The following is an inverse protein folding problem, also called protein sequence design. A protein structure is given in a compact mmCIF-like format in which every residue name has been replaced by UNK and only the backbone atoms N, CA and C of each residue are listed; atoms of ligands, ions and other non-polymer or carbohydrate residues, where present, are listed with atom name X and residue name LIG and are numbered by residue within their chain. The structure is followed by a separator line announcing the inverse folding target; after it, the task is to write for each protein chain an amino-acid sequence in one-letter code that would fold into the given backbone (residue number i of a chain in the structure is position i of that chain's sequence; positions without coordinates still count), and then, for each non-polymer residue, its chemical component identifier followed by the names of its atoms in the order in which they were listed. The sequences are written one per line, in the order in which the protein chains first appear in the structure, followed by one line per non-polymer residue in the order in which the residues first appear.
data_IF_783178880185
#
_entry.id   IF_783178880185
#
_cell.length_a   1.000
_cell.length_b   1.000
_cell.length_c   1.000
_cell.angle_alpha   90.00
_cell.angle_beta   90.00
_cell.angle_gamma   90.00
#
_symmetry.space_group_name_H-M   'P 1'
#
loop_
_entity.id
_entity.type
_entity.pdbx_description
1 polymer ?
#
# COMPACT_ATOMS: atom_id res chain seq x y z
N UNK A 1 -14.34 57.52 -44.38
CA UNK A 1 -13.95 57.56 -42.98
C UNK A 1 -14.52 57.12 -42.25
N UNK A 2 -14.90 55.77 -41.74
CA UNK A 2 -15.46 55.42 -40.50
C UNK A 2 -14.67 54.40 -39.61
N UNK A 3 -14.81 54.71 -38.43
CA UNK A 3 -14.10 54.32 -37.24
C UNK A 3 -14.39 53.40 -36.93
N UNK A 4 -14.37 51.75 -36.56
CA UNK A 4 -14.87 51.02 -36.20
C UNK A 4 -14.01 50.36 -35.37
N UNK A 5 -14.48 50.60 -33.52
CA UNK A 5 -13.94 50.46 -32.36
C UNK A 5 -14.98 48.84 -32.07
N UNK A 6 -14.51 47.74 -32.09
CA UNK A 6 -14.97 46.63 -31.01
C UNK A 6 -13.84 45.71 -30.72
N UNK A 7 -13.45 45.48 -29.52
CA UNK A 7 -14.01 44.90 -28.09
C UNK A 7 -13.01 43.45 -28.61
N UNK A 8 -11.86 43.56 -27.60
CA UNK A 8 -10.95 42.03 -27.33
C UNK A 8 -11.73 41.33 -26.69
N UNK A 9 -11.99 40.21 -26.58
CA UNK A 9 -12.57 38.87 -25.95
C UNK A 9 -11.42 38.51 -25.46
N UNK A 10 -11.08 38.84 -24.14
CA UNK A 10 -10.36 38.13 -22.99
C UNK A 10 -10.78 36.36 -22.85
N UNK A 11 -10.58 35.55 -23.30
CA UNK A 11 -10.99 34.37 -23.04
C UNK A 11 -10.69 34.17 -21.46
N UNK A 12 -10.91 34.32 -20.34
CA UNK A 12 -10.22 33.56 -19.44
C UNK A 12 -10.96 32.04 -19.61
N UNK A 13 -9.74 30.95 -20.00
CA UNK A 13 -10.12 30.05 -19.84
C UNK A 13 -9.62 29.17 -18.09
N UNK A 14 -10.70 29.63 -17.54
CA UNK A 14 -10.68 28.70 -16.19
C UNK A 14 -10.02 27.36 -16.41
N UNK A 15 -8.89 26.86 -16.73
CA UNK A 15 -8.76 25.87 -16.47
C UNK A 15 -9.68 25.17 -14.82
N UNK A 16 -10.61 24.44 -14.63
CA UNK A 16 -11.27 23.69 -13.35
C UNK A 16 -10.32 22.51 -13.50
N UNK A 17 -8.85 22.35 -12.61
CA UNK A 17 -8.33 20.93 -12.69
C UNK A 17 -8.84 20.49 -11.56
N UNK A 18 -9.55 19.55 -12.00
CA UNK A 18 -10.21 18.72 -11.00
C UNK A 18 -8.86 18.20 -10.31
N UNK A 19 -8.78 18.14 -8.76
CA UNK A 19 -7.64 17.79 -8.48
C UNK A 19 -7.91 16.38 -7.74
N UNK A 20 -7.11 15.43 -9.15
CA UNK A 20 -7.07 13.88 -8.80
C UNK A 20 -6.26 13.97 -7.38
N UNK A 21 -6.84 13.71 -6.20
CA UNK A 21 -6.09 13.23 -5.06
C UNK A 21 -4.70 11.94 -5.48
N UNK A 22 -3.09 12.31 -5.60
CA UNK A 22 -2.75 12.08 -5.98
C UNK A 22 -2.49 10.34 -5.02
N UNK A 23 -2.00 10.64 -4.19
CA UNK A 23 -2.21 9.84 -2.72
C UNK A 23 -3.01 9.55 -1.92
N UNK A 24 -3.63 8.05 -1.23
CA UNK A 24 -4.39 8.07 -0.75
C UNK A 24 -3.47 7.64 0.75
N UNK A 25 -3.79 7.84 2.05
CA UNK A 25 -3.24 7.34 2.74
C UNK A 25 -4.12 6.96 4.04
N UNK A 26 -3.80 5.79 4.28
CA UNK A 26 -4.78 5.16 5.73
C UNK A 26 -3.71 5.11 7.25
N UNK A 27 -4.61 5.76 8.10
CA UNK A 27 -3.27 6.09 9.72
C UNK A 27 -4.80 5.27 10.05
N UNK A 28 -4.22 4.44 10.99
CA UNK A 28 -4.98 3.79 12.33
C UNK A 28 -4.24 3.15 13.84
N UNK A 29 -4.78 4.32 14.85
CA UNK A 29 -4.45 4.05 15.93
C UNK A 29 -4.81 3.38 17.21
N UNK A 30 -4.58 2.36 17.71
CA UNK A 30 -5.40 1.58 18.67
C UNK A 30 -5.99 2.44 19.93
N UNK A 31 -6.82 2.04 20.17
CA UNK A 31 -7.66 3.12 21.23
C UNK A 31 -8.53 4.28 20.67
N UNK A 32 -7.78 5.06 18.94
CA UNK A 32 -8.24 6.04 18.75
C UNK A 32 -9.60 5.87 17.52
N UNK A 33 -8.79 5.23 16.44
CA UNK A 33 -9.64 4.58 15.86
C UNK A 33 -10.44 3.71 15.90
N UNK A 34 -11.52 3.55 15.27
CA UNK A 34 -12.57 2.37 14.82
C UNK A 34 -12.27 0.96 15.08
N UNK A 35 -12.40 0.19 15.85
CA UNK A 35 -11.93 -1.37 16.07
C UNK A 35 -11.95 -2.21 15.13
N UNK A 36 -10.88 -2.71 13.92
CA UNK A 36 -11.00 -4.22 13.54
C UNK A 36 -11.33 -5.34 14.14
N UNK A 37 -11.35 -6.10 13.45
CA UNK A 37 -10.80 -7.84 13.93
C UNK A 37 -9.28 -7.66 14.27
N UNK A 38 -9.07 -7.91 15.46
CA UNK A 38 -7.56 -7.93 15.91
C UNK A 38 -7.23 -9.30 16.64
N UNK A 39 -6.14 -9.84 16.54
CA UNK A 39 -5.24 -10.34 17.48
C UNK A 39 -4.11 -9.87 17.77
N UNK A 40 -3.75 -9.66 18.67
CA UNK A 40 -2.07 -9.92 19.23
C UNK A 40 -1.22 -11.08 19.71
N UNK A 41 -1.25 -12.05 19.01
CA UNK A 41 -0.83 -13.07 19.54
C UNK A 41 0.34 -13.25 19.39
N UNK A 42 0.98 -12.35 18.13
CA UNK A 42 2.11 -12.49 17.26
C UNK A 42 2.94 -10.89 17.83
N UNK A 43 2.04 -10.11 18.77
CA UNK A 43 2.60 -8.65 19.18
C UNK A 43 1.72 -7.76 19.15
N UNK A 44 1.54 -7.10 20.01
CA UNK A 44 -0.08 -5.69 20.30
C UNK A 44 0.02 -5.38 18.82
N UNK A 45 -0.46 -5.08 18.36
CA UNK A 45 -0.24 -3.72 16.98
C UNK A 45 -0.49 -2.14 17.65
N UNK A 46 -0.10 -1.33 17.43
CA UNK A 46 -0.38 -0.21 18.31
C UNK A 46 -0.68 1.20 17.28
N UNK A 47 -0.13 1.04 16.12
CA UNK A 47 -0.62 2.02 14.81
C UNK A 47 -0.10 0.73 13.44
N UNK A 48 -0.84 0.95 12.35
CA UNK A 48 -0.90 0.82 10.97
C UNK A 48 -1.43 1.99 10.32
N UNK A 49 0.10 2.35 8.90
CA UNK A 49 -0.10 3.23 8.26
C UNK A 49 0.22 2.70 6.63
N UNK A 50 -1.00 3.10 5.58
CA UNK A 50 -0.51 2.73 4.47
C UNK A 50 -0.62 4.23 3.17
N UNK A 51 0.11 3.67 2.71
CA UNK A 51 0.13 5.31 1.54
C UNK A 51 -0.04 4.24 -0.27
N UNK A 52 -1.16 4.52 -1.07
CA UNK A 52 -0.53 4.47 -2.36
C UNK A 52 -0.82 5.44 -3.07
N UNK A 53 0.21 6.28 -4.14
CA UNK A 53 0.65 6.68 -4.95
C UNK A 53 -0.08 6.71 -6.38
N UNK A 54 -0.69 7.15 -6.82
CA UNK A 54 -1.65 6.74 -8.25
C UNK A 54 -0.92 7.86 -9.21
N UNK A 55 -0.47 8.02 -9.46
CA UNK A 55 0.67 8.74 -10.05
C UNK A 55 1.64 7.94 -10.21
N UNK A 56 2.81 7.54 -8.72
CA UNK A 56 4.18 6.97 -9.11
C UNK A 56 4.10 6.21 -8.90
N UNK A 57 3.17 5.29 -8.41
CA UNK A 57 3.06 3.72 -8.27
C UNK A 57 3.51 3.59 -6.75
N UNK A 58 4.18 4.37 -6.15
CA UNK A 58 4.63 4.14 -4.52
C UNK A 58 3.58 3.89 -3.87
N UNK A 59 3.65 2.38 -3.47
CA UNK A 59 3.16 1.62 -2.12
C UNK A 59 3.77 1.56 -1.03
N UNK A 60 3.25 1.99 0.25
CA UNK A 60 4.32 1.96 1.13
C UNK A 60 3.11 1.23 2.56
N UNK A 61 3.80 0.59 3.71
CA UNK A 61 2.82 -0.14 4.73
C UNK A 61 3.70 0.08 5.88
N UNK A 62 3.23 0.33 7.13
CA UNK A 62 4.26 0.57 8.06
C UNK A 62 3.23 -0.20 9.24
N UNK A 63 3.86 -0.68 10.46
CA UNK A 63 3.21 -0.80 11.75
C UNK A 63 4.01 -0.99 12.29
N UNK A 64 3.75 -0.38 14.21
CA UNK A 64 4.53 -0.11 15.71
C UNK A 64 3.80 -1.03 16.02
N UNK A 65 4.54 -2.11 16.53
CA UNK A 65 3.76 -3.08 17.60
C UNK A 65 5.00 -3.31 19.20
N UNK A 66 4.05 -3.75 19.78
CA UNK A 66 4.46 -3.50 21.72
C UNK A 66 4.36 -4.85 21.66
N UNK A 67 5.83 -5.42 22.52
CA UNK A 67 5.61 -6.92 23.19
C UNK A 67 4.12 -7.56 23.60
N UNK A 68 3.85 -8.54 23.44
CA UNK A 68 2.92 -9.44 24.16
C UNK A 68 3.43 -10.96 24.90
N UNK A 69 3.06 -10.89 26.15
CA UNK A 69 3.71 -11.99 26.58
C UNK A 69 5.44 -12.21 25.89
N UNK A 70 6.03 -11.28 26.03
CA UNK A 70 7.20 -11.60 25.47
C UNK A 70 7.83 -11.60 23.97
N UNK A 71 6.52 -11.39 23.44
CA UNK A 71 6.56 -11.88 21.92
C UNK A 71 6.46 -10.60 20.88
N UNK A 72 7.36 -10.29 19.78
CA UNK A 72 7.44 -8.90 18.85
C UNK A 72 7.46 -9.59 17.72
N UNK A 73 6.78 -9.28 16.21
CA UNK A 73 6.11 -9.91 15.22
C UNK A 73 8.03 -9.57 14.64
N UNK A 74 8.42 -11.09 14.02
CA UNK A 74 9.54 -10.78 13.17
C UNK A 74 9.58 -10.48 11.64
N UNK A 75 7.49 -10.80 10.87
CA UNK A 75 7.31 -10.51 9.38
C UNK A 75 5.98 -10.28 9.43
N UNK A 76 5.32 -10.42 8.20
CA UNK A 76 3.77 -10.70 8.06
C UNK A 76 3.65 -10.98 7.09
N UNK A 77 2.45 -10.99 6.45
CA UNK A 77 2.00 -10.73 4.96
C UNK A 77 1.08 -9.89 5.17
N UNK A 78 0.53 -9.76 4.33
CA UNK A 78 -0.42 -8.17 3.61
C UNK A 78 -0.86 -8.83 1.91
N UNK A 79 -2.15 -8.06 2.44
CA UNK A 79 -3.12 -7.52 1.28
C UNK A 79 -3.93 -6.85 1.50
N UNK A 80 -4.33 -5.88 0.57
CA UNK A 80 -5.05 -4.51 0.35
C UNK A 80 -5.57 -4.65 -0.55
N UNK A 81 -7.21 -3.62 -0.59
CA UNK A 81 -8.03 -3.67 -1.58
C UNK A 81 -8.49 -2.34 -1.60
N UNK A 82 -9.14 -1.93 -2.62
CA UNK A 82 -10.52 -0.63 -2.67
C UNK A 82 -11.56 -0.90 -1.94
N UNK A 83 -11.57 -0.96 -0.49
CA UNK A 83 -12.58 -1.23 0.10
C UNK A 83 -13.23 -2.68 0.71
N UNK A 84 -13.96 -3.47 0.38
CA UNK A 84 -14.05 -4.67 0.68
C UNK A 84 -12.59 -5.71 1.17
N UNK A 85 -12.89 -6.49 2.13
CA UNK A 85 -11.73 -7.24 2.82
C UNK A 85 -11.26 -8.31 2.07
N UNK A 86 -10.30 -8.19 1.63
CA UNK A 86 -9.74 -8.91 0.86
C UNK A 86 -9.83 -10.32 1.00
N UNK A 87 -10.28 -10.94 1.72
CA UNK A 87 -9.61 -12.24 2.20
C UNK A 87 -11.32 -12.80 1.32
N UNK A 88 -10.21 -13.90 0.63
CA UNK A 88 -11.08 -14.90 -0.48
C UNK A 88 -11.25 -14.45 -1.40
N UNK A 89 -10.35 -12.93 -2.05
CA UNK A 89 -11.10 -12.67 -3.09
C UNK A 89 -9.81 -13.44 -4.28
N UNK A 90 -10.38 -13.56 -4.96
CA UNK A 90 -9.25 -14.36 -6.12
C UNK A 90 -8.76 -13.64 -7.51
N UNK A 91 -7.88 -13.41 -7.66
CA UNK A 91 -7.22 -12.75 -9.04
C UNK A 91 -7.39 -11.21 -9.36
N UNK A 92 -7.77 -10.44 -7.85
CA UNK A 92 -7.56 -9.64 -8.11
C UNK A 92 -6.59 -8.47 -7.36
N UNK A 93 -5.73 -9.12 -6.39
CA UNK A 93 -4.42 -8.18 -5.89
C UNK A 93 -3.23 -8.92 -5.48
N UNK A 94 -2.68 -7.93 -5.29
CA UNK A 94 -0.94 -8.59 -4.60
C UNK A 94 -1.16 -8.88 -3.73
N UNK A 95 -0.30 -10.05 -2.82
CA UNK A 95 -0.34 -10.25 -1.81
C UNK A 95 1.52 -10.09 -1.08
N UNK A 96 1.87 -9.49 -0.10
CA UNK A 96 3.32 -9.03 0.13
C UNK A 96 3.63 -10.23 1.41
N UNK A 97 4.96 -10.13 1.67
CA UNK A 97 5.52 -11.19 2.45
C UNK A 97 6.81 -10.62 3.09
N UNK A 98 6.52 -10.14 3.91
CA UNK A 98 7.43 -9.07 4.81
C UNK A 98 8.59 -10.50 5.49
N UNK A 99 10.03 -10.72 5.31
CA UNK A 99 10.74 -11.37 6.12
C UNK A 99 11.67 -10.19 7.18
N UNK A 100 11.57 -10.18 8.03
CA UNK A 100 12.23 -9.32 8.86
C UNK A 100 13.16 -10.58 10.25
N UNK A 101 13.30 -11.34 9.41
CA UNK A 101 13.74 -12.68 10.54
C UNK A 101 15.05 -12.06 11.06
N UNK A 102 15.82 -11.88 10.01
CA UNK A 102 17.31 -11.68 9.88
C UNK A 102 17.42 -10.18 10.07
N UNK A 103 19.21 -9.62 9.74
CA UNK A 103 19.79 -8.34 9.55
C UNK A 103 19.05 -8.13 8.08
N UNK A 104 19.22 -8.98 6.85
CA UNK A 104 19.06 -8.75 5.85
C UNK A 104 17.66 -8.72 4.97
N UNK A 105 16.72 -7.77 5.84
CA UNK A 105 15.13 -7.72 5.77
C UNK A 105 14.75 -7.95 3.83
N UNK A 106 13.52 -9.01 3.34
CA UNK A 106 13.35 -9.54 2.69
C UNK A 106 12.00 -9.12 2.27
N UNK A 107 11.66 -8.58 0.87
CA UNK A 107 9.69 -8.49 0.78
C UNK A 107 9.34 -8.99 -0.64
N UNK A 108 8.82 -9.96 -1.09
CA UNK A 108 8.13 -10.43 -1.75
C UNK A 108 6.12 -10.21 -2.41
N UNK A 109 6.45 -10.37 -3.65
CA UNK A 109 5.03 -10.10 -4.24
C UNK A 109 4.63 -10.66 -4.80
N UNK A 110 3.52 -11.78 -4.53
CA UNK A 110 2.99 -12.95 -5.48
C UNK A 110 1.24 -12.40 -6.01
N UNK A 111 0.89 -12.47 -6.86
CA UNK A 111 -0.48 -12.56 -7.01
C UNK A 111 -1.66 -13.44 -5.74
N UNK A 112 -2.45 -12.97 -5.12
CA UNK A 112 -3.15 -13.24 -4.53
C UNK A 112 -3.64 -14.63 -5.12
N UNK A 113 -3.85 -16.03 -4.41
CA UNK A 113 -4.50 -17.35 -4.65
C UNK A 113 -6.14 -17.12 -4.58
N UNK A 114 -6.89 -15.89 -3.70
CA UNK A 114 -7.83 -16.31 -2.89
C UNK A 114 -7.76 -17.16 -2.15
N UNK A 115 -7.02 -18.16 -1.49
CA UNK A 115 -6.96 -18.66 -0.09
C UNK A 115 -7.18 -17.87 1.39
N UNK A 116 -7.77 -17.89 2.06
CA UNK A 116 -7.85 -17.50 3.26
C UNK A 116 -6.59 -18.31 3.89
N UNK A 117 -5.32 -18.17 3.70
CA UNK A 117 -4.46 -18.25 4.42
C UNK A 117 -3.05 -17.55 3.42
N UNK A 118 -1.89 -17.32 4.39
CA UNK A 118 -0.91 -16.48 3.27
C UNK A 118 0.00 -17.70 2.61
N UNK A 119 -0.51 -18.80 1.66
CA UNK A 119 0.10 -19.74 0.87
C UNK A 119 0.12 -19.48 -0.17
N UNK A 120 0.23 -18.15 -1.16
CA UNK A 120 0.22 -17.47 -2.08
C UNK A 120 1.46 -17.70 -2.72
N UNK A 121 3.03 -17.65 -1.90
CA UNK A 121 3.77 -18.13 -2.13
C UNK A 121 4.13 -19.02 -2.87
N UNK A 122 3.45 -20.05 -2.42
CA UNK A 122 3.55 -21.35 -3.13
C UNK A 122 2.26 -22.38 -3.91
N UNK A 123 1.41 -21.74 -4.01
CA UNK A 123 0.09 -22.26 -4.61
C UNK A 123 -0.47 -20.91 -5.41
N UNK A 124 -0.60 -20.96 -6.69
CA UNK A 124 -1.06 -19.43 -7.33
C UNK A 124 -2.50 -19.65 -7.37
N UNK A 125 -3.32 -20.34 -7.16
CA UNK A 125 -4.45 -20.40 -7.24
C UNK A 125 -5.32 -21.01 -6.32
N UNK A 126 -6.73 -20.80 -6.28
CA UNK A 126 -7.78 -21.96 -5.23
C UNK A 126 -7.91 -23.13 -5.75
N UNK A 127 -7.64 -23.55 -6.73
CA UNK A 127 -8.13 -24.34 -7.70
C UNK A 127 -7.56 -25.81 -6.99
N UNK A 128 -7.74 -26.69 -7.04
CA UNK A 128 -7.81 -28.51 -6.63
C UNK A 128 -5.92 -28.52 -7.24
N UNK A 129 -5.09 -29.13 -6.37
CA UNK A 129 -3.83 -29.48 -6.18
C UNK A 129 -3.07 -28.09 -6.49
N UNK A 130 -1.94 -28.20 -6.36
CA UNK A 130 -0.80 -27.48 -6.31
C UNK A 130 -0.37 -26.62 -7.46
N UNK A 131 -0.63 -25.52 -7.51
CA UNK A 131 -0.44 -24.78 -8.84
C UNK A 131 1.29 -23.84 -8.83
N UNK A 132 1.76 -23.81 -9.63
CA UNK A 132 2.92 -22.86 -9.55
C UNK A 132 2.74 -21.49 -9.21
N UNK A 133 3.34 -20.43 -8.31
CA UNK A 133 2.62 -19.41 -7.71
C UNK A 133 3.31 -18.13 -8.49
N UNK A 134 2.54 -17.43 -8.57
CA UNK A 134 2.48 -16.31 -9.70
C UNK A 134 3.29 -15.17 -8.66
N UNK A 135 4.05 -15.28 -9.53
CA UNK A 135 5.50 -14.23 -8.72
C UNK A 135 5.71 -12.96 -9.29
N UNK A 136 5.17 -11.86 -8.60
CA UNK A 136 5.65 -10.60 -9.38
C UNK A 136 6.70 -9.77 -9.07
N UNK A 137 7.58 -9.97 -7.68
CA UNK A 137 8.29 -9.12 -7.14
C UNK A 137 9.01 -9.69 -6.25
N UNK A 138 10.75 -9.85 -6.03
CA UNK A 138 11.40 -10.07 -4.88
C UNK A 138 12.37 -8.92 -4.35
N UNK A 139 12.66 -8.49 -3.41
CA UNK A 139 13.87 -7.45 -3.00
C UNK A 139 15.43 -8.08 -3.49
N UNK A 140 14.83 -9.44 -3.49
CA UNK A 140 16.73 -10.03 -3.68
C UNK A 140 16.47 -10.09 -5.51
N UNK A 141 15.73 -10.16 -6.25
CA UNK A 141 15.70 -10.32 -7.71
C UNK A 141 15.64 -8.69 -8.24
N UNK A 142 14.71 -7.58 -7.46
CA UNK A 142 14.78 -6.77 -7.83
C UNK A 142 15.03 -5.08 -7.36
N UNK A 143 16.16 -5.64 -6.33
CA UNK A 143 16.31 -4.28 -5.21
C UNK A 143 15.98 -2.85 -5.36
N UNK A 144 16.25 -2.12 -6.80
CA UNK A 144 16.50 -1.22 -7.12
C UNK A 144 14.84 -0.90 -6.86
N UNK A 145 13.34 -1.74 -6.64
CA UNK A 145 12.16 -1.50 -6.95
C UNK A 145 11.87 -1.05 -5.27
N UNK A 146 12.90 -1.78 -4.48
CA UNK A 146 12.72 -1.35 -2.63
C UNK A 146 12.71 0.21 -2.44
N UNK A 147 12.34 1.15 -2.01
CA UNK A 147 12.40 2.51 -1.67
C UNK A 147 13.23 2.56 -0.22
N UNK A 148 12.11 1.71 0.64
CA UNK A 148 12.81 1.52 2.17
C UNK A 148 12.36 0.07 2.56
N UNK A 149 13.00 -0.72 3.05
CA UNK A 149 12.07 -1.86 4.40
C UNK A 149 12.68 -0.94 5.79
N UNK A 150 11.35 -1.05 6.44
CA UNK A 150 11.85 -0.91 8.20
C UNK A 150 11.43 -2.43 9.06
N UNK A 151 12.63 -2.86 9.58
CA UNK A 151 12.81 -3.63 10.79
C UNK A 151 13.53 -3.25 11.57
N UNK A 152 13.02 -2.29 12.61
CA UNK A 152 13.70 -1.90 13.67
C UNK A 152 12.81 -1.81 15.31
N UNK A 153 13.96 -2.21 16.10
CA UNK A 153 13.42 -2.29 17.60
C UNK A 153 13.81 -0.57 18.14
N UNK A 154 12.65 -0.37 18.54
CA UNK A 154 12.72 1.16 19.01
C UNK A 154 13.13 0.69 20.28
N UNK A 155 13.62 2.25 20.81
CA UNK A 155 14.18 2.31 22.30
C UNK A 155 13.14 2.32 23.43
N UNK A 156 11.91 2.77 23.15
CA UNK A 156 10.64 2.51 24.05
C UNK A 156 10.58 0.65 24.02
N UNK A 157 11.13 0.17 23.67
CA UNK A 157 10.38 -1.98 23.57
C UNK A 157 9.35 -1.94 22.75
N UNK A 158 8.89 -0.92 21.51
CA UNK A 158 8.35 -1.64 20.34
C UNK A 158 9.27 -1.75 19.47
N UNK A 159 8.96 -2.31 18.26
CA UNK A 159 9.49 -2.43 16.85
C UNK A 159 8.44 -2.26 15.74
N UNK A 160 9.28 -1.74 14.74
CA UNK A 160 8.47 -0.94 13.64
C UNK A 160 9.15 -2.00 11.89
N UNK A 161 8.17 -2.59 11.79
CA UNK A 161 8.02 -3.52 10.43
C UNK A 161 7.22 -2.74 9.27
N UNK A 162 7.59 -2.83 8.35
CA UNK A 162 7.28 -1.74 7.05
C UNK A 162 7.85 -1.76 5.73
N UNK A 163 7.75 -1.34 4.64
CA UNK A 163 8.24 -1.27 3.67
C UNK A 163 7.46 0.07 2.72
N UNK A 164 8.43 0.33 1.31
CA UNK A 164 8.17 1.63 0.58
C UNK A 164 8.13 0.71 -0.62
N UNK A 165 7.70 0.97 -1.58
CA UNK A 165 8.25 0.00 -3.31
C UNK A 165 7.55 1.26 -4.19
N UNK A 166 8.62 1.13 -5.31
CA UNK A 166 7.89 1.38 -6.45
C UNK A 166 6.40 0.24 -6.98
N UNK A 167 5.89 0.31 -6.51
CA UNK A 167 4.45 -1.23 -7.42
C UNK A 167 4.96 -0.96 -8.79
N UNK A 168 4.72 -0.33 -9.60
CA UNK A 168 4.97 -0.44 -11.13
C UNK A 168 4.65 -1.55 -11.54
N UNK A 169 5.66 -2.45 -11.17
CA UNK A 169 5.56 -3.87 -11.89
C UNK A 169 4.22 -4.58 -11.36
N UNK A 170 3.84 -4.46 -9.90
CA UNK A 170 3.03 -5.07 -9.52
C UNK A 170 1.22 -4.57 -10.04
N UNK A 171 1.07 -3.25 -10.34
CA UNK A 171 0.01 -2.48 -11.41
C UNK A 171 0.13 -2.95 -12.59
N UNK A 172 1.05 -3.32 -13.28
CA UNK A 172 1.14 -3.99 -14.76
C UNK A 172 1.19 -5.26 -14.67
N UNK A 173 0.71 -5.88 -13.35
CA UNK A 173 1.15 -7.05 -13.31
C UNK A 173 0.04 -7.92 -14.23
N UNK A 174 0.12 -8.91 -15.02
CA UNK A 174 -1.22 -9.72 -15.69
C UNK A 174 -1.33 -10.89 -15.05
N UNK A 175 -2.51 -11.01 -14.20
CA UNK A 175 -2.33 -12.13 -13.60
C UNK A 175 -2.32 -13.75 -14.12
N UNK A 176 -1.22 -14.76 -13.84
CA UNK A 176 -0.99 -15.98 -14.33
C UNK A 176 -2.88 -16.64 -14.35
N UNK A 177 -3.47 -16.45 -13.50
CA UNK A 177 -5.19 -17.13 -12.98
C UNK A 177 -5.26 -15.97 -12.98
N UNK A 178 -7.26 -16.32 -13.04
CA UNK A 178 -8.31 -15.73 -13.22
C UNK A 178 -8.51 -14.64 -14.62
N UNK A 179 -8.81 -13.61 -13.89
CA UNK A 179 -9.26 -12.31 -14.97
C UNK A 179 -8.34 -11.18 -14.76
N UNK A 180 -7.49 -11.27 -16.15
CA UNK A 180 -6.64 -9.74 -15.65
C UNK A 180 -7.51 -8.57 -15.71
N UNK A 181 -8.64 -8.66 -16.00
CA UNK A 181 -9.26 -7.29 -15.73
C UNK A 181 -9.93 -6.66 -14.23
N UNK A 182 -9.82 -7.32 -13.80
CA UNK A 182 -9.92 -7.61 -12.31
C UNK A 182 -8.71 -6.98 -11.42
N UNK A 183 -7.93 -6.92 -12.00
CA UNK A 183 -6.57 -6.75 -11.65
C UNK A 183 -6.73 -5.25 -10.95
N UNK A 184 -6.38 -5.31 -9.72
CA UNK A 184 -6.03 -3.88 -8.84
C UNK A 184 -4.48 -3.96 -8.14
N UNK A 185 -4.11 -4.67 -7.85
CA UNK A 185 -2.54 -5.11 -7.60
C UNK A 185 -2.79 -4.82 -5.76
N UNK A 186 -1.80 -3.40 -5.46
CA UNK A 186 -2.07 -3.10 -4.67
C UNK A 186 -2.19 -2.07 -4.34
N UNK A 187 -2.94 -1.04 -5.27
CA UNK A 187 -3.80 0.06 -5.72
C UNK A 187 -4.72 0.05 -4.31
N UNK A 188 -5.51 0.80 -4.11
CA UNK A 188 -6.44 1.99 -2.96
C UNK A 188 -6.78 2.99 -2.99
N UNK A 189 -8.18 3.21 -3.20
CA UNK A 189 -8.49 4.74 -2.99
C UNK A 189 -9.18 5.44 -2.14
N UNK A 190 -10.10 6.06 -1.67
CA UNK A 190 -10.54 7.00 -0.72
C UNK A 190 -11.16 6.04 0.04
N UNK A 191 -10.90 4.51 -0.25
CA UNK A 191 -11.57 3.37 1.10
C UNK A 191 -10.40 1.80 0.94
N UNK A 192 -9.92 1.88 2.06
CA UNK A 192 -9.09 0.72 1.89
C UNK A 192 -9.79 -0.86 2.73
N UNK A 193 -9.60 -1.58 2.61
CA UNK A 193 -9.88 -2.94 2.65
C UNK A 193 -8.26 -3.46 2.91
N UNK A 194 -8.14 -4.30 4.23
CA UNK A 194 -6.98 -4.66 5.05
C UNK A 194 -7.06 -6.22 5.27
N UNK A 195 -6.22 -6.79 4.80
CA UNK A 195 -5.93 -8.51 5.17
C UNK A 195 -5.21 -8.66 6.15
N UNK A 196 -4.15 -8.54 6.93
CA UNK A 196 -2.95 -8.39 7.49
C UNK A 196 -2.56 -8.71 8.58
N UNK A 197 -1.20 -10.00 8.50
CA UNK A 197 -1.35 -10.84 9.20
C UNK A 197 0.33 -10.69 10.15
N UNK A 198 0.48 -10.17 10.92
CA UNK A 198 2.27 -10.16 11.16
C UNK A 198 2.72 -11.45 12.34
N UNK A 199 3.47 -12.09 11.92
CA UNK A 199 3.94 -13.44 12.29
C UNK A 199 5.42 -13.13 13.54
N UNK A 200 5.35 -14.21 14.23
CA UNK A 200 6.38 -14.19 15.69
C UNK A 200 7.09 -15.79 15.07
N UNK A 201 8.71 -16.07 15.46
CA UNK A 201 8.92 -17.66 14.99
C UNK A 201 9.28 -18.04 13.44
N UNK A 202 9.53 -16.75 12.97
CA UNK A 202 9.10 -16.65 11.56
C UNK A 202 11.07 -17.52 10.89
N UNK A 203 10.54 -18.82 10.07
CA UNK A 203 11.48 -18.93 9.28
C UNK A 203 11.07 -18.89 7.85
N UNK A 204 11.69 -18.58 7.13
CA UNK A 204 12.04 -18.82 5.37
C UNK A 204 12.52 -19.19 4.72
N UNK A 205 12.71 -19.65 3.40
CA UNK A 205 13.90 -20.26 2.91
C UNK A 205 13.58 -19.94 1.32
N UNK A 206 14.41 -20.05 0.84
CA UNK A 206 14.37 -19.10 -1.08
C UNK A 206 14.99 -19.94 -1.85
N UNK A 207 14.60 -20.40 -2.84
CA UNK A 207 15.45 -20.64 -4.15
C UNK A 207 15.23 -19.95 -5.32
N UNK A 208 16.18 -19.05 -6.05
CA UNK A 208 16.05 -18.44 -6.97
C UNK A 208 15.88 -16.83 -6.99
N UNK A 209 15.88 -16.24 -5.95
CA UNK A 209 14.94 -15.01 -4.80
C UNK A 209 13.83 -14.97 -4.98
N UNK A 210 12.87 -16.45 -4.63
CA UNK A 210 11.68 -17.02 -4.54
C UNK A 210 11.22 -17.42 -2.93
N UNK A 211 10.43 -17.39 -2.64
CA UNK A 211 10.38 -17.69 -1.29
C UNK A 211 9.86 -19.61 -1.75
N UNK A 212 10.54 -20.79 -0.70
CA UNK A 212 9.90 -21.77 -1.05
C UNK A 212 9.11 -22.35 0.11
N UNK A 213 9.93 -21.71 1.36
CA UNK A 213 8.71 -21.71 2.62
C UNK A 213 8.79 -20.00 3.58
N UNK A 214 7.54 -20.29 3.97
CA UNK A 214 7.32 -19.20 5.07
C UNK A 214 6.46 -19.71 5.71
N UNK A 215 7.14 -20.40 7.28
CA UNK A 215 6.29 -20.55 8.38
C UNK A 215 6.89 -19.40 9.34
N UNK A 216 5.95 -19.86 10.45
CA UNK A 216 6.07 -19.21 11.70
C UNK A 216 5.11 -20.29 12.70
N UNK A 217 5.74 -19.44 14.36
CA UNK A 217 5.01 -19.86 15.70
C UNK A 217 3.32 -19.61 16.32
N UNK A 218 3.49 -18.11 15.47
CA UNK A 218 2.45 -17.49 16.36
C UNK A 218 1.90 -16.37 15.09
N UNK A 219 0.68 -15.98 15.29
CA UNK A 219 0.17 -15.18 14.02
C UNK A 219 -0.59 -14.26 14.64
N UNK A 220 -0.98 -12.81 14.37
CA UNK A 220 -1.96 -11.65 14.90
C UNK A 220 -2.40 -11.61 13.71
N UNK A 221 -3.06 -10.95 13.48
CA UNK A 221 -3.80 -10.48 12.76
C UNK A 221 -4.85 -8.67 12.84
N UNK A 222 -4.80 -8.16 11.80
CA UNK A 222 -5.47 -6.72 11.73
C UNK A 222 -6.49 -6.84 10.14
N UNK A 223 -7.89 -7.14 10.20
CA UNK A 223 -8.43 -7.59 9.56
C UNK A 223 -9.85 -6.79 9.35
N UNK A 224 -9.63 -5.88 8.48
CA UNK A 224 -11.63 -5.07 8.14
C UNK A 224 -11.35 -4.67 6.84
N UNK A 225 -12.66 -3.65 6.67
CA UNK A 225 -13.15 -3.37 4.92
C UNK A 225 -13.71 -1.80 5.45
N UNK A 226 -13.48 -0.97 4.36
CA UNK A 226 -13.67 0.16 4.19
C UNK A 226 -13.42 1.15 5.08
N UNK A 227 -12.10 1.23 5.64
CA UNK A 227 -11.74 2.08 5.83
C UNK A 227 -11.51 3.39 5.26
N UNK A 228 -11.97 4.31 5.74
CA UNK A 228 -11.34 5.36 5.58
C UNK A 228 -10.17 6.05 4.82
N UNK A 229 -9.58 6.31 3.94
CA UNK A 229 -8.39 6.71 3.69
C UNK A 229 -8.42 8.56 3.34
N UNK A 230 -7.35 9.42 3.70
CA UNK A 230 -7.24 10.90 3.62
C UNK A 230 -6.43 10.70 2.32
N UNK A 231 -7.03 11.86 1.16
CA UNK A 231 -6.48 12.01 0.19
C UNK A 231 -5.27 13.12 0.25
N UNK A 232 -4.47 13.34 -0.35
CA UNK A 232 -3.10 14.45 -0.34
C UNK A 232 -3.13 15.11 -1.45
N UNK A 233 -3.62 16.25 -1.76
CA UNK A 233 -3.25 16.89 -3.20
C UNK A 233 -1.85 16.97 -3.48
N UNK A 234 -1.36 17.12 -4.73
CA UNK A 234 -0.09 17.54 -5.04
C UNK A 234 0.28 18.92 -5.16
N UNK A 235 1.26 18.83 -4.92
CA UNK A 235 2.02 20.52 -4.76
C UNK A 235 1.33 20.93 -6.04
N UNK A 236 1.44 20.58 -7.05
CA UNK A 236 1.00 21.34 -8.27
C UNK A 236 -0.39 22.24 -8.09
N UNK A 237 -1.51 21.63 -7.26
CA UNK A 237 -2.42 22.56 -6.85
C UNK A 237 -1.93 24.19 -6.14
N UNK A 238 -0.90 23.67 -4.82
CA UNK A 238 -0.65 24.78 -4.43
C UNK A 238 0.28 26.22 -4.98
N UNK A 239 1.07 25.24 -6.59
CA UNK A 239 1.46 26.41 -7.50
C UNK A 239 0.14 27.26 -8.26
N UNK A 240 -0.87 26.73 -8.30
CA UNK A 240 -1.97 27.45 -9.31
C UNK A 240 -2.61 28.63 -7.93
N UNK A 241 -2.51 27.82 -6.92
CA UNK A 241 -3.21 28.75 -5.46
C UNK A 241 -2.58 30.19 -5.52
N UNK A 242 -0.90 29.56 -5.61
CA UNK A 242 -0.12 30.74 -5.84
C UNK A 242 -0.20 31.43 -6.61
N UNK A 243 -0.34 30.95 -7.61
CA UNK A 243 0.07 31.96 -8.78
C UNK A 243 -1.39 32.88 -9.30
N UNK A 244 -2.45 31.85 -8.54
CA UNK A 244 -4.07 32.92 -8.14
C UNK A 244 -3.80 34.42 -7.92
N UNK A 245 -3.15 34.11 -6.47
CA UNK A 245 -3.22 34.93 -5.69
C UNK A 245 -2.08 36.34 -6.13
N UNK A 246 -1.01 35.80 -6.53
CA UNK A 246 0.01 36.74 -7.18
C UNK A 246 -0.61 37.49 -8.43
N UNK A 247 -1.31 36.97 -9.22
CA UNK A 247 -2.22 37.74 -10.18
C UNK A 247 -3.39 38.72 -9.22
N UNK A 248 -4.04 38.25 -8.63
CA UNK A 248 -4.77 39.08 -7.54
C UNK A 248 -4.20 40.18 -6.89
N UNK A 249 -2.95 40.11 -6.30
CA UNK A 249 -1.87 40.86 -6.08
C UNK A 249 -1.42 42.08 -6.87
N UNK A 250 -1.15 41.22 -8.13
CA UNK A 250 -0.87 42.16 -9.42
C UNK A 250 -1.82 43.16 -9.81
N UNK A 251 -3.28 42.57 -9.91
CA UNK A 251 -4.59 43.67 -10.03
C UNK A 251 -4.65 44.72 -9.14
N UNK A 252 -4.38 44.52 -8.00
CA UNK A 252 -4.71 45.61 -7.03
C UNK A 252 -3.57 46.32 -6.91
N UNK A 253 -2.54 46.58 -7.42
CA UNK A 253 -1.21 47.41 -7.52
C UNK A 253 -1.78 48.74 -8.56
N UNK A 254 -2.55 47.75 -10.00
CA UNK A 254 -2.73 48.59 -11.04
C UNK A 254 -3.91 49.61 -11.15
N UNK A 255 -4.44 50.18 -9.51
CA UNK A 255 -5.59 51.07 -9.82
C UNK A 255 -4.92 51.82 -8.99
#
# INVERSE_FOLDING_TARGET
MKKVFLVGAIVSAAALSMATDPQYNFEWIRGISANPTINDTAGKLLNANGSFNTITNTFSWYGTYQATNGVLPQGFWLAVSPGPNPKGSNDELAIFYLDGSSSNAKLYAYAYNGLNGGSSYFDGSAASGTQAPDRIFSSINDPSKVLDITVQNNTDGTRTLGFSINATSIQNHTPKYGNPANWTGAAFGPQVGIWWHPVAGLQTSTQDGWLTNYSFSKEGWFDGQNFTTTPTPEPATMIALGAGLLAFARRRRSK
#
